data_IF_668410793947
#
_entry.id   IF_668410793947
#
_cell.length_a   1.000
_cell.length_b   1.000
_cell.length_c   1.000
_cell.angle_alpha   90.00
_cell.angle_beta   90.00
_cell.angle_gamma   90.00
#
_symmetry.space_group_name_H-M   'P 1'
#
loop_
_entity.id
_entity.type
_entity.pdbx_description
1 polymer ?
#
# COMPACT_ATOMS: atom_id res chain seq x y z
N UNK A 1 -13.71 -21.65 -44.20
CA UNK A 1 -14.01 -21.89 -42.94
C UNK A 1 -12.77 -21.77 -42.23
N UNK A 2 -11.57 -21.00 -42.53
CA UNK A 2 -10.49 -20.93 -41.15
C UNK A 2 -10.60 -19.13 -40.80
N UNK A 3 -11.03 -18.23 -41.30
CA UNK A 3 -11.14 -17.22 -40.43
C UNK A 3 -12.47 -17.60 -39.52
N UNK A 4 -13.64 -18.11 -39.28
CA UNK A 4 -14.32 -18.68 -38.70
C UNK A 4 -13.90 -19.61 -37.36
N UNK A 5 -13.03 -20.73 -37.40
CA UNK A 5 -12.23 -20.90 -36.66
C UNK A 5 -11.13 -20.76 -36.19
N UNK A 6 -10.61 -19.62 -36.20
CA UNK A 6 -9.90 -18.54 -35.76
C UNK A 6 -10.08 -17.83 -34.82
N UNK A 7 -11.51 -17.87 -35.42
CA UNK A 7 -12.64 -15.97 -34.64
C UNK A 7 -12.96 -17.15 -33.14
N UNK A 8 -13.42 -18.45 -33.02
CA UNK A 8 -13.64 -19.10 -32.39
C UNK A 8 -12.94 -19.44 -31.08
N UNK A 9 -11.53 -20.12 -31.92
CA UNK A 9 -10.27 -19.85 -30.62
C UNK A 9 -10.09 -18.73 -29.78
N UNK A 10 -10.06 -17.47 -30.58
CA UNK A 10 -9.57 -16.21 -29.92
C UNK A 10 -10.93 -15.63 -28.81
N UNK A 11 -11.86 -16.08 -29.44
CA UNK A 11 -13.41 -15.90 -28.06
C UNK A 11 -12.80 -16.61 -26.74
N UNK A 12 -12.77 -18.06 -27.12
CA UNK A 12 -12.50 -18.94 -26.23
C UNK A 12 -10.84 -18.52 -25.51
N UNK A 13 -10.39 -17.76 -26.45
CA UNK A 13 -9.05 -17.73 -25.15
C UNK A 13 -9.73 -16.15 -24.63
N UNK A 14 -10.34 -15.26 -25.22
CA UNK A 14 -10.69 -14.00 -24.50
C UNK A 14 -11.25 -14.44 -23.25
N UNK A 15 -12.31 -15.51 -23.50
CA UNK A 15 -13.14 -15.87 -22.03
C UNK A 15 -11.82 -16.41 -20.49
N UNK A 16 -10.79 -16.96 -21.74
CA UNK A 16 -10.50 -17.94 -20.46
C UNK A 16 -9.37 -16.52 -19.63
N UNK A 17 -8.80 -15.55 -20.34
CA UNK A 17 -8.42 -14.87 -19.98
C UNK A 17 -8.83 -13.55 -19.34
N UNK A 18 -10.18 -13.87 -19.48
CA UNK A 18 -10.77 -13.07 -18.54
C UNK A 18 -11.39 -13.24 -16.75
N UNK A 19 -11.52 -14.73 -16.92
CA UNK A 19 -11.77 -15.62 -15.91
C UNK A 19 -10.70 -15.63 -15.23
N UNK A 20 -9.54 -15.38 -15.68
CA UNK A 20 -8.05 -15.33 -14.91
C UNK A 20 -7.92 -14.47 -14.19
N UNK A 21 -8.20 -13.01 -14.95
CA UNK A 21 -8.49 -11.26 -14.08
C UNK A 21 -9.15 -11.48 -13.20
N UNK A 22 -10.48 -12.30 -13.21
CA UNK A 22 -11.71 -12.53 -11.99
C UNK A 22 -10.45 -12.91 -11.33
N UNK A 23 -10.57 -13.88 -11.64
CA UNK A 23 -9.45 -14.95 -10.09
C UNK A 23 -8.51 -13.95 -9.55
N UNK A 24 -7.96 -13.76 -10.29
CA UNK A 24 -6.89 -12.51 -9.36
C UNK A 24 -7.07 -11.17 -8.97
N UNK A 25 -7.81 -10.66 -9.25
CA UNK A 25 -8.88 -9.42 -8.79
C UNK A 25 -9.34 -10.17 -7.40
N UNK A 26 -10.13 -11.13 -7.36
CA UNK A 26 -10.48 -11.82 -6.17
C UNK A 26 -9.58 -11.99 -5.17
N UNK A 27 -8.26 -13.10 -5.62
CA UNK A 27 -7.27 -13.46 -4.56
C UNK A 27 -6.51 -11.51 -4.44
N UNK A 28 -6.28 -10.91 -5.29
CA UNK A 28 -5.81 -9.23 -4.40
C UNK A 28 -6.93 -8.95 -3.61
N UNK A 29 -7.94 -8.81 -3.68
CA UNK A 29 -8.93 -8.56 -3.00
C UNK A 29 -9.28 -9.05 -1.37
N UNK A 30 -9.33 -10.83 -1.67
CA UNK A 30 -8.65 -11.04 0.03
C UNK A 30 -7.67 -10.87 0.51
N UNK A 31 -6.41 -10.88 -0.40
CA UNK A 31 -5.09 -10.38 0.33
C UNK A 31 -5.41 -8.82 0.99
N UNK A 32 -5.75 -8.17 0.37
CA UNK A 32 -6.01 -6.80 0.79
C UNK A 32 -6.71 -6.69 1.94
N UNK A 33 -7.98 -7.65 1.97
CA UNK A 33 -8.52 -7.63 3.63
C UNK A 33 -7.47 -8.18 4.26
N UNK A 34 -6.35 -7.91 4.76
CA UNK A 34 -5.13 -7.63 5.60
C UNK A 34 -5.79 -6.47 6.09
N UNK A 35 -6.01 -6.13 7.39
CA UNK A 35 -6.69 -4.86 8.19
C UNK A 35 -6.23 -3.39 7.42
N UNK A 36 -4.70 -3.44 7.57
CA UNK A 36 -4.36 -1.98 6.60
C UNK A 36 -3.13 -2.31 6.30
N UNK A 37 -3.41 -1.84 5.21
CA UNK A 37 -2.33 -1.31 3.74
C UNK A 37 -1.07 -1.71 4.28
N UNK A 38 0.27 -2.45 3.76
CA UNK A 38 1.13 -1.90 4.34
C UNK A 38 1.82 -0.74 3.58
N UNK A 39 1.52 -0.40 2.27
CA UNK A 39 2.10 0.92 2.02
C UNK A 39 0.51 2.05 1.68
N UNK A 40 1.03 3.32 2.63
CA UNK A 40 -0.17 3.83 2.15
C UNK A 40 0.18 5.31 2.59
N UNK A 41 -0.40 6.70 1.60
CA UNK A 41 -0.04 7.78 1.52
C UNK A 41 -0.10 8.21 3.30
N UNK A 42 0.64 9.59 3.56
CA UNK A 42 0.09 10.03 5.12
C UNK A 42 -1.48 10.59 5.19
N UNK A 43 -1.64 10.95 4.30
CA UNK A 43 -3.35 11.18 4.17
C UNK A 43 -4.18 9.88 5.00
N UNK A 44 -3.71 9.19 4.11
CA UNK A 44 -4.38 7.86 4.66
C UNK A 44 -4.12 7.35 5.46
N UNK A 45 -2.82 7.04 6.45
CA UNK A 45 -2.27 6.94 7.65
C UNK A 45 -2.74 7.63 8.64
N UNK A 46 -2.98 8.81 8.57
CA UNK A 46 -3.82 9.92 9.27
C UNK A 46 -5.56 9.57 9.43
N UNK A 47 -6.05 9.12 8.15
CA UNK A 47 -7.44 8.65 8.03
C UNK A 47 -7.36 7.42 9.04
N UNK A 48 -6.06 6.57 8.79
CA UNK A 48 -6.96 5.45 9.73
C UNK A 48 -7.16 5.61 11.59
N UNK A 49 -6.58 6.45 11.99
CA UNK A 49 -7.03 6.90 13.37
C UNK A 49 -5.99 6.16 14.66
N UNK A 50 -4.87 5.53 13.65
CA UNK A 50 -3.97 4.94 14.95
C UNK A 50 -2.61 5.33 14.83
N UNK A 51 -2.58 6.68 13.65
CA UNK A 51 -0.91 7.50 13.81
C UNK A 51 -1.72 8.71 14.42
N UNK A 52 -0.52 8.99 15.48
CA UNK A 52 -0.84 10.08 16.21
C UNK A 52 -0.79 11.95 16.38
N UNK A 53 0.36 11.66 14.76
CA UNK A 53 0.80 12.47 14.17
C UNK A 53 -0.31 13.51 12.94
N UNK A 54 -0.54 14.72 12.51
CA UNK A 54 -1.49 15.18 11.87
C UNK A 54 -0.37 15.10 10.52
N UNK A 55 -1.22 15.40 9.37
CA UNK A 55 -0.77 15.04 8.18
C UNK A 55 0.60 16.39 7.59
N UNK A 56 0.42 17.20 8.52
CA UNK A 56 1.65 18.44 8.43
C UNK A 56 2.89 18.22 9.66
N UNK A 57 2.14 17.39 10.43
CA UNK A 57 3.67 16.71 11.47
C UNK A 57 4.09 16.23 10.84
N UNK A 58 3.62 14.84 9.88
CA UNK A 58 3.96 13.72 10.03
C UNK A 58 5.26 14.02 8.28
N UNK A 59 4.57 15.08 7.45
CA UNK A 59 5.73 16.33 6.53
C UNK A 59 6.63 16.67 6.68
N UNK A 60 6.67 17.53 7.98
CA UNK A 60 7.67 18.31 8.71
C UNK A 60 8.72 17.29 9.62
N UNK A 61 8.25 15.98 10.19
CA UNK A 61 9.11 14.85 10.56
C UNK A 61 9.83 14.12 9.38
N UNK A 62 9.24 13.94 8.16
CA UNK A 62 10.07 13.60 7.09
C UNK A 62 10.86 14.79 6.57
N UNK A 63 10.67 15.81 6.49
CA UNK A 63 11.65 16.85 6.48
C UNK A 63 12.70 17.20 7.44
N UNK A 64 12.59 16.29 8.39
CA UNK A 64 13.63 16.85 9.39
C UNK A 64 14.48 15.64 9.68
N UNK A 65 14.73 14.54 8.99
CA UNK A 65 15.28 13.41 8.83
C UNK A 65 14.91 12.46 9.97
N UNK A 66 14.09 12.53 10.44
CA UNK A 66 12.84 11.82 11.23
C UNK A 66 13.01 10.07 11.12
N UNK A 67 12.44 10.31 9.37
CA UNK A 67 12.08 9.33 8.91
C UNK A 67 13.03 8.99 7.62
N UNK A 68 13.44 7.77 7.67
CA UNK A 68 14.43 7.61 6.02
C UNK A 68 13.84 7.27 5.17
N UNK A 69 14.17 7.59 3.73
CA UNK A 69 13.71 7.20 2.11
C UNK A 69 14.13 5.71 2.05
N UNK A 70 13.33 4.94 1.48
CA UNK A 70 13.48 3.34 1.36
C UNK A 70 13.36 2.67 2.38
N UNK A 71 13.00 3.06 3.54
CA UNK A 71 12.11 2.38 4.58
C UNK A 71 11.15 2.87 5.39
N UNK A 72 11.35 4.14 5.62
CA UNK A 72 10.29 4.51 6.45
C UNK A 72 8.67 4.96 5.48
N UNK A 73 9.70 5.52 4.31
CA UNK A 73 8.79 6.37 3.09
C UNK A 73 9.67 5.91 1.58
N UNK A 74 8.98 6.32 0.89
CA UNK A 74 9.16 6.89 -0.56
C UNK A 74 8.25 7.95 -1.27
N UNK A 75 8.95 8.68 -1.63
CA UNK A 75 8.76 10.10 -2.58
C UNK A 75 8.48 9.56 -3.59
N UNK A 76 7.48 9.68 -4.22
CA UNK A 76 6.86 9.27 -5.66
C UNK A 76 5.86 10.59 -5.88
N UNK A 77 6.88 11.26 -6.74
CA UNK A 77 6.49 12.76 -7.25
C UNK A 77 6.72 13.44 -6.31
N UNK A 78 5.30 14.24 -5.84
CA UNK A 78 4.85 14.94 -4.62
C UNK A 78 4.23 14.14 -3.42
N UNK A 79 4.29 13.20 -3.20
CA UNK A 79 3.34 12.47 -2.66
C UNK A 79 4.63 11.30 -2.12
N UNK A 80 4.22 11.11 -0.47
CA UNK A 80 5.29 10.31 0.34
C UNK A 80 4.26 9.19 0.87
N UNK A 81 4.55 8.05 0.34
CA UNK A 81 4.27 6.60 0.54
C UNK A 81 4.54 5.98 1.48
N UNK A 82 4.10 6.12 2.63
CA UNK A 82 4.78 5.62 3.80
C UNK A 82 4.15 3.82 4.22
N UNK A 83 5.81 3.31 4.63
CA UNK A 83 5.58 1.76 5.22
C UNK A 83 4.90 2.02 6.23
N UNK A 84 3.71 1.02 6.80
CA UNK A 84 3.06 0.97 7.85
C UNK A 84 3.76 0.62 9.07
N UNK A 85 4.10 -0.41 8.89
CA UNK A 85 5.08 -1.61 9.56
C UNK A 85 6.51 -0.71 10.05
N UNK A 86 7.20 -0.33 9.40
CA UNK A 86 8.21 1.03 9.93
C UNK A 86 7.40 1.66 10.56
N UNK A 87 6.29 2.72 9.68
CA UNK A 87 6.55 3.99 10.95
C UNK A 87 5.69 3.01 12.08
N UNK A 88 4.82 2.44 11.96
CA UNK A 88 4.76 1.62 13.43
C UNK A 88 5.45 1.39 14.43
N UNK A 89 6.83 0.48 14.63
CA UNK A 89 8.38 0.35 14.96
C UNK A 89 8.85 1.86 15.11
N UNK A 90 8.68 2.80 14.78
CA UNK A 90 9.27 4.08 15.13
C UNK A 90 8.32 4.75 16.18
N UNK A 91 7.31 4.27 16.53
CA UNK A 91 6.65 4.71 17.40
C UNK A 91 6.15 3.81 18.81
N UNK A 92 6.30 2.95 18.36
CA UNK A 92 6.99 1.70 19.64
C UNK A 92 8.22 1.63 20.34
N UNK A 93 9.49 2.02 19.78
CA UNK A 93 10.56 2.42 20.22
C UNK A 93 10.77 3.87 20.48
N UNK A 94 9.84 4.63 20.60
CA UNK A 94 9.92 6.09 21.21
C UNK A 94 9.10 6.03 22.31
N UNK A 95 7.49 5.52 22.55
CA UNK A 95 6.72 4.83 23.69
C UNK A 95 7.43 3.97 24.46
N UNK A 96 8.71 3.37 24.13
CA UNK A 96 9.09 2.40 25.13
C UNK A 96 10.42 3.00 25.60
N UNK A 97 10.86 4.12 25.31
CA UNK A 97 12.04 5.01 25.69
C UNK A 97 11.49 5.74 26.96
N UNK A 98 10.53 6.11 26.71
CA UNK A 98 9.27 6.76 27.35
C UNK A 98 9.08 5.83 29.12
N UNK A 99 9.03 5.18 29.17
CA UNK A 99 8.50 4.47 30.34
C UNK A 99 9.42 3.87 30.84
N UNK A 100 10.60 3.76 30.75
CA UNK A 100 11.73 3.55 31.26
C UNK A 100 12.92 4.58 31.92
N UNK A 101 12.39 5.81 31.70
CA UNK A 101 13.09 7.04 32.46
C UNK A 101 12.21 7.63 33.55
#
# INVERSE_FOLDING_TARGET
>A
MFLEQILEEIAVTNKRLSARVEELEKIMNEKISAPIPDFMTIKQMVSTGQWPYSEQATRKMIERGKFEENYHYNKIDSKYICCWKAMQEYLENRFYTRRSA
#
